data_IF_530125209452
#
_entry.id   IF_530125209452
#
_cell.length_a   1.000
_cell.length_b   1.000
_cell.length_c   1.000
_cell.angle_alpha   90.00
_cell.angle_beta   90.00
_cell.angle_gamma   90.00
#
_symmetry.space_group_name_H-M   'P 1'
#
loop_
_entity.id
_entity.type
_entity.pdbx_description
1 polymer ?
#
# COMPACT_ATOMS: atom_id res chain seq x y z
N UNK A 1 -12.87 10.39 4.28
CA UNK A 1 -12.25 9.66 2.70
C UNK A 1 -11.35 9.08 3.69
N UNK A 2 -10.95 7.37 3.48
CA UNK A 2 -9.79 6.57 3.60
C UNK A 2 -9.32 6.18 2.92
N UNK A 3 -8.52 6.29 2.18
CA UNK A 3 -7.66 5.80 0.98
C UNK A 3 -6.17 4.63 1.11
N UNK A 4 -6.24 3.62 0.92
CA UNK A 4 -5.03 2.90 0.12
C UNK A 4 -4.56 3.39 -0.88
N UNK A 5 -2.79 3.37 -0.85
CA UNK A 5 -2.66 3.70 -1.92
C UNK A 5 -1.10 2.65 -1.70
N UNK A 6 -1.10 2.20 -3.28
CA UNK A 6 0.49 1.36 -3.39
C UNK A 6 0.84 1.90 -4.62
N UNK A 7 2.40 2.14 -4.56
CA UNK A 7 3.15 2.43 -5.43
C UNK A 7 4.38 1.10 -5.73
N UNK A 8 4.42 0.72 -6.98
CA UNK A 8 5.22 -0.19 -7.21
C UNK A 8 6.13 0.28 -8.03
N UNK A 9 7.72 0.15 -8.22
CA UNK A 9 9.01 0.86 -8.82
C UNK A 9 9.88 -0.08 -8.70
N UNK A 10 10.18 -0.65 -9.80
CA UNK A 10 11.22 -1.42 -9.87
C UNK A 10 11.80 -2.25 -8.62
N UNK A 11 12.26 -2.34 -7.68
CA UNK A 11 12.40 -3.50 -6.80
C UNK A 11 11.73 -2.99 -5.58
N UNK A 12 11.35 -1.43 -5.79
CA UNK A 12 10.51 -1.25 -4.33
C UNK A 12 8.84 -1.12 -4.57
N UNK A 13 8.42 -1.09 -3.00
CA UNK A 13 6.98 -0.67 -3.20
C UNK A 13 6.96 0.05 -1.87
N UNK A 14 5.31 0.66 -2.09
CA UNK A 14 5.02 1.58 -0.96
C UNK A 14 3.82 1.30 -0.82
N UNK A 15 3.23 1.21 0.62
CA UNK A 15 1.86 1.26 1.13
C UNK A 15 1.31 2.44 1.73
N UNK A 16 0.57 3.20 1.92
CA UNK A 16 -0.15 3.87 2.71
C UNK A 16 -1.45 4.41 2.34
N UNK A 17 -1.91 4.70 3.64
CA UNK A 17 -3.46 4.87 4.08
C UNK A 17 -2.80 6.32 4.57
N UNK A 18 -4.34 6.69 3.91
CA UNK A 18 -4.88 8.30 4.26
C UNK A 18 -5.87 8.72 4.66
N UNK A 19 -6.02 9.38 5.32
CA UNK A 19 -7.44 9.82 6.04
C UNK A 19 -7.57 11.37 5.61
N UNK A 20 -8.15 11.82 4.71
CA UNK A 20 -8.24 12.88 3.71
C UNK A 20 -7.26 13.34 3.52
N UNK A 21 -6.85 14.64 3.95
CA UNK A 21 -5.31 15.08 3.56
C UNK A 21 -4.11 14.42 4.54
N UNK A 22 -4.62 13.50 5.82
CA UNK A 22 -3.53 13.34 6.64
C UNK A 22 -3.06 11.94 6.29
N UNK A 23 -2.06 12.03 6.45
CA UNK A 23 -1.25 10.40 6.32
C UNK A 23 -1.18 9.75 7.26
N UNK A 24 -1.97 8.89 7.20
CA UNK A 24 -1.81 7.93 8.62
C UNK A 24 -0.74 6.71 8.57
N UNK A 25 -0.67 6.09 7.70
CA UNK A 25 0.98 5.31 7.60
C UNK A 25 1.18 4.84 6.12
N UNK A 26 2.87 4.66 6.52
CA UNK A 26 3.29 5.18 5.23
C UNK A 26 4.92 3.75 5.24
N UNK A 27 5.36 3.13 4.37
CA UNK A 27 5.93 2.56 4.55
C UNK A 27 6.63 2.41 2.84
N UNK A 28 7.88 2.20 2.57
CA UNK A 28 8.61 1.43 1.80
C UNK A 28 9.76 0.32 2.09
N UNK A 29 9.35 -0.50 1.05
CA UNK A 29 9.70 -1.79 1.32
C UNK A 29 10.75 -2.43 0.03
N UNK A 30 11.98 -2.67 0.36
CA UNK A 30 12.39 -3.56 -0.96
C UNK A 30 11.89 -4.59 -1.07
N UNK A 31 11.55 -4.75 -2.48
CA UNK A 31 10.53 -6.42 -2.45
C UNK A 31 11.41 -7.07 -3.37
N UNK A 32 13.07 -6.61 -4.09
CA UNK A 32 12.75 -7.80 -5.41
C UNK A 32 12.18 -7.54 -6.30
N UNK A 33 11.40 -8.33 -6.98
CA UNK A 33 11.12 -8.72 -8.07
C UNK A 33 8.84 -8.94 -7.41
N UNK A 34 9.05 -9.00 -5.98
CA UNK A 34 8.07 -10.15 -6.01
C UNK A 34 7.40 -9.10 -5.10
N UNK A 35 6.80 -8.02 -5.50
CA UNK A 35 5.66 -7.12 -5.21
C UNK A 35 4.50 -7.70 -4.57
N UNK A 36 3.87 -8.52 -5.05
CA UNK A 36 2.56 -9.02 -4.73
C UNK A 36 2.62 -9.68 -3.61
N UNK A 37 4.04 -10.59 -3.51
CA UNK A 37 4.13 -11.43 -1.83
C UNK A 37 4.35 -10.46 -1.05
N UNK A 38 5.17 -9.48 -0.97
CA UNK A 38 5.60 -8.68 -0.30
C UNK A 38 4.35 -7.75 0.23
N UNK A 39 3.37 -6.98 -0.28
CA UNK A 39 2.84 -6.23 -0.71
C UNK A 39 1.50 -6.51 0.51
N UNK A 40 0.85 -7.62 0.38
CA UNK A 40 -0.44 -8.27 0.82
C UNK A 40 0.14 -8.57 2.33
N UNK A 41 1.27 -8.73 2.73
CA UNK A 41 1.35 -8.70 4.07
C UNK A 41 1.43 -7.07 4.87
N UNK A 42 2.04 -6.55 3.83
CA UNK A 42 2.14 -4.91 4.23
C UNK A 42 0.64 -4.30 4.42
N UNK A 43 -0.08 -4.28 3.60
CA UNK A 43 -1.54 -4.10 3.74
C UNK A 43 -2.04 -4.51 5.33
N UNK A 44 -1.99 -5.86 4.94
CA UNK A 44 -2.96 -6.54 6.06
C UNK A 44 -2.08 -5.71 8.09
N UNK A 45 -0.64 -5.68 7.71
CA UNK A 45 0.07 -5.28 9.01
C UNK A 45 -0.61 -3.45 9.26
N UNK A 46 -0.52 -2.63 7.91
CA UNK A 46 -0.55 -1.28 8.05
C UNK A 46 -2.63 -1.12 8.15
N UNK A 47 -3.39 -1.98 7.86
CA UNK A 47 -4.47 -2.18 8.92
C UNK A 47 -4.56 -2.56 10.15
N UNK A 48 -3.74 -3.23 10.49
CA UNK A 48 -3.80 -3.98 11.98
C UNK A 48 -3.68 -2.93 12.83
N UNK A 49 -2.19 -1.83 12.41
CA UNK A 49 -1.90 -1.12 13.05
C UNK A 49 -2.39 0.26 13.47
N UNK A 50 -3.62 0.11 12.65
CA UNK A 50 -4.54 1.33 12.53
C UNK A 50 -6.39 1.05 12.79
N UNK A 51 -6.17 0.05 13.30
CA UNK A 51 -7.59 -1.06 13.45
C UNK A 51 -8.53 -1.16 12.59
N UNK A 52 -8.22 -1.06 11.48
CA UNK A 52 -9.13 -0.57 10.06
C UNK A 52 -9.28 -2.29 9.50
N UNK A 53 -10.61 -2.18 9.13
CA UNK A 53 -10.49 -3.23 8.12
C UNK A 53 -10.67 -2.81 6.73
N UNK A 54 -10.59 -3.54 5.58
CA UNK A 54 -10.72 -3.54 4.13
C UNK A 54 -12.33 -2.93 3.90
N UNK A 55 -13.29 -2.62 5.00
CA UNK A 55 -14.74 -1.92 4.73
C UNK A 55 -14.53 -0.40 4.76
N UNK A 56 -13.56 -0.25 5.51
CA UNK A 56 -13.52 1.45 5.93
C UNK A 56 -12.55 1.60 4.95
N UNK A 57 -12.30 1.61 4.06
CA UNK A 57 -11.56 2.17 2.95
C UNK A 57 -13.02 2.69 1.74
N UNK A 58 -12.37 3.92 1.42
CA UNK A 58 -13.19 4.49 0.45
C UNK A 58 -12.50 4.17 -0.70
N UNK A 59 -11.43 4.50 -0.99
CA UNK A 59 -10.72 4.38 -2.32
C UNK A 59 -9.41 3.57 -2.54
N UNK A 60 -9.24 3.17 -3.31
CA UNK A 60 -8.01 2.84 -3.63
C UNK A 60 -6.93 3.36 -4.70
N UNK A 61 -5.86 3.48 -4.76
CA UNK A 61 -5.12 3.45 -5.90
C UNK A 61 -3.60 3.19 -5.95
N UNK A 62 -3.31 2.72 -7.15
CA UNK A 62 -2.36 1.89 -7.44
C UNK A 62 -1.42 2.71 -8.62
N UNK A 63 0.25 2.86 -8.30
CA UNK A 63 0.62 3.55 -9.44
C UNK A 63 2.03 2.15 -9.74
N UNK A 64 2.17 1.82 -10.85
CA UNK A 64 2.78 0.87 -10.92
C UNK A 64 4.37 1.46 -11.94
N UNK A 65 5.17 0.78 -12.07
CA UNK A 65 6.36 1.70 -12.45
C UNK A 65 7.23 0.48 -13.54
N UNK A 66 7.76 0.52 -14.11
CA UNK A 66 8.36 -0.37 -15.33
C UNK A 66 8.40 -1.16 -14.72
N UNK A 67 7.94 -2.42 -15.35
CA UNK A 67 8.54 -4.03 -14.72
C UNK A 67 7.51 -4.35 -13.84
N UNK A 68 6.95 -3.63 -13.14
CA UNK A 68 5.79 -3.97 -12.17
C UNK A 68 4.75 -4.57 -12.56
N UNK A 69 4.22 -5.17 -11.51
CA UNK A 69 3.19 -6.87 -11.51
C UNK A 69 2.07 -6.28 -12.98
N UNK A 70 2.06 -6.95 -13.96
CA UNK A 70 0.73 -7.26 -14.56
C UNK A 70 0.51 -8.90 -14.48
#
# INVERSE_FOLDING_TARGET
>A
MKTLAIDTSGKSAGVAILSDNWTLYEIYVNTGLNHSVVLLPEIDKALNMLNLVLKDLDLFVATTGPGSFT
#
